data_IF_021653387219
#
_entry.id   IF_021653387219
#
_cell.length_a   1.000
_cell.length_b   1.000
_cell.length_c   1.000
_cell.angle_alpha   90.00
_cell.angle_beta   90.00
_cell.angle_gamma   90.00
#
_symmetry.space_group_name_H-M   'P 1'
#
loop_
_entity.id
_entity.type
_entity.pdbx_description
1 polymer ?
#
# COMPACT_ATOMS: atom_id res chain seq x y z
N UNK A 1 47.03 47.59 2.82
CA UNK A 1 45.43 48.31 4.07
C UNK A 1 44.48 48.61 3.15
N UNK A 2 43.59 47.01 2.66
CA UNK A 2 42.75 47.58 2.41
C UNK A 2 41.77 45.58 1.88
N UNK A 3 40.91 44.93 2.93
CA UNK A 3 39.82 44.33 3.19
C UNK A 3 39.18 43.89 2.74
N UNK A 4 39.49 43.49 1.18
CA UNK A 4 37.99 43.22 0.85
C UNK A 4 37.08 42.14 1.17
N UNK A 5 35.90 42.48 1.91
CA UNK A 5 34.64 42.61 2.40
C UNK A 5 34.09 40.97 1.96
N UNK A 6 34.40 40.41 2.67
CA UNK A 6 34.33 38.61 2.09
C UNK A 6 32.52 38.27 3.52
N UNK A 7 31.81 38.94 3.46
CA UNK A 7 30.43 38.78 4.14
C UNK A 7 29.33 38.85 3.49
N UNK A 8 29.42 37.53 2.21
CA UNK A 8 27.81 37.22 1.57
C UNK A 8 27.28 35.82 1.36
N UNK A 9 28.11 34.88 2.79
CA UNK A 9 27.68 33.36 1.83
C UNK A 9 27.30 33.19 3.82
N UNK A 10 26.20 31.76 3.53
CA UNK A 10 26.05 31.69 4.93
C UNK A 10 24.41 31.87 5.68
N UNK A 11 23.29 32.49 5.11
CA UNK A 11 22.32 32.22 5.10
C UNK A 11 21.52 31.06 5.10
N UNK A 12 22.25 29.74 5.52
CA UNK A 12 21.69 28.54 5.33
C UNK A 12 20.28 28.53 6.45
N UNK A 13 19.32 28.42 5.43
CA UNK A 13 18.19 28.40 6.27
C UNK A 13 17.94 27.13 7.36
N UNK A 14 17.24 28.01 8.76
CA UNK A 14 17.31 27.21 9.82
C UNK A 14 15.58 26.62 9.75
N UNK A 15 15.08 27.26 8.95
CA UNK A 15 13.53 26.91 8.58
C UNK A 15 13.68 25.46 8.04
N UNK A 16 14.37 24.77 7.20
CA UNK A 16 14.18 23.38 6.61
C UNK A 16 14.31 22.10 7.77
N UNK A 17 14.47 22.45 8.86
CA UNK A 17 14.82 21.03 9.84
C UNK A 17 13.08 21.02 10.34
N UNK A 18 12.14 22.21 10.57
CA UNK A 18 11.30 21.53 11.20
C UNK A 18 10.01 21.34 9.92
N UNK A 19 10.03 21.27 9.00
CA UNK A 19 8.90 20.70 8.45
C UNK A 19 9.36 19.14 7.69
N UNK A 20 10.51 18.61 7.62
CA UNK A 20 11.35 17.39 7.18
C UNK A 20 10.34 16.17 8.64
N UNK A 21 10.10 17.14 9.99
CA UNK A 21 9.96 16.16 11.02
C UNK A 21 8.27 16.08 10.92
N UNK A 22 7.55 16.98 10.26
CA UNK A 22 5.58 16.73 10.31
C UNK A 22 5.53 15.83 8.89
N UNK A 23 6.33 15.85 7.91
CA UNK A 23 5.73 14.79 6.50
C UNK A 23 6.93 13.69 7.26
N UNK A 24 7.72 13.71 7.79
CA UNK A 24 8.40 11.74 7.99
C UNK A 24 6.93 11.54 9.54
N UNK A 25 6.23 12.52 10.15
CA UNK A 25 4.87 11.70 10.80
C UNK A 25 3.70 11.30 10.31
N UNK A 26 3.68 12.11 9.22
CA UNK A 26 2.29 12.30 8.36
C UNK A 26 2.41 11.01 7.60
N UNK A 27 4.33 10.32 6.83
CA UNK A 27 4.10 9.55 5.98
C UNK A 27 3.58 8.21 7.32
N UNK A 28 3.80 7.88 8.25
CA UNK A 28 3.96 6.90 8.94
C UNK A 28 2.53 6.73 9.57
N UNK A 29 1.96 7.87 9.13
CA UNK A 29 0.72 7.65 9.91
C UNK A 29 -0.02 7.27 8.67
N UNK A 30 0.44 7.86 7.22
CA UNK A 30 -0.32 6.98 6.05
C UNK A 30 0.31 5.73 5.70
N UNK A 31 1.57 4.73 6.08
CA UNK A 31 1.71 3.69 5.82
C UNK A 31 0.90 2.99 6.86
N UNK A 32 0.93 3.20 8.31
CA UNK A 32 -0.10 2.53 8.90
C UNK A 32 -1.28 2.02 8.61
N UNK A 33 -2.13 3.22 7.51
CA UNK A 33 -3.55 3.07 7.22
C UNK A 33 -3.17 2.02 5.85
N UNK A 34 -2.25 2.43 5.39
CA UNK A 34 -2.40 1.05 3.88
C UNK A 34 -1.98 -0.47 4.74
N UNK A 35 -1.58 -0.26 5.79
CA UNK A 35 -1.18 -1.85 6.25
C UNK A 35 -2.48 -2.03 7.52
N UNK A 36 -3.31 -1.37 7.65
CA UNK A 36 -4.50 -2.12 7.69
C UNK A 36 -5.79 -2.31 6.93
N UNK A 37 -5.70 -1.73 5.70
CA UNK A 37 -5.87 -1.97 4.64
C UNK A 37 -5.72 -3.67 3.84
N UNK A 38 -4.36 -3.53 4.16
CA UNK A 38 -3.74 -4.69 3.86
C UNK A 38 -3.95 -5.66 4.65
N UNK A 39 -4.08 -5.93 5.63
CA UNK A 39 -4.34 -6.50 6.87
C UNK A 39 -5.81 -7.02 6.37
N UNK A 40 -6.35 -6.26 6.65
CA UNK A 40 -8.09 -6.59 6.12
C UNK A 40 -8.56 -7.84 4.97
N UNK A 41 -7.40 -7.34 3.69
CA UNK A 41 -7.64 -7.67 2.39
C UNK A 41 -7.13 -9.08 2.94
N UNK A 42 -5.76 -9.53 3.52
CA UNK A 42 -5.47 -10.49 3.95
C UNK A 42 -6.44 -11.41 4.86
N UNK A 43 -6.77 -11.16 5.68
CA UNK A 43 -7.54 -11.51 6.90
C UNK A 43 -8.87 -12.50 6.44
N UNK A 44 -9.63 -11.61 5.24
CA UNK A 44 -11.14 -12.07 4.47
C UNK A 44 -10.18 -13.63 3.98
N UNK A 45 -9.51 -14.00 3.76
CA UNK A 45 -9.01 -15.09 3.30
C UNK A 45 -9.74 -14.96 1.62
N UNK A 46 -10.18 -16.30 1.53
CA UNK A 46 -10.97 -17.14 0.60
C UNK A 46 -13.15 -16.29 0.44
N UNK A 47 -13.13 -15.06 1.75
CA UNK A 47 -14.61 -15.27 1.77
C UNK A 47 -15.11 -14.47 1.06
N UNK A 48 -15.84 -14.32 0.04
CA UNK A 48 -15.93 -13.54 -1.37
C UNK A 48 -17.05 -12.09 -1.08
N UNK A 49 -18.01 -12.57 -0.08
CA UNK A 49 -18.67 -11.61 0.56
C UNK A 49 -17.58 -9.79 1.31
N UNK A 50 -17.16 -10.62 2.36
CA UNK A 50 -16.23 -9.79 2.64
C UNK A 50 -14.79 -9.32 2.16
N UNK A 51 -14.55 -9.99 0.71
CA UNK A 51 -13.62 -9.23 0.03
C UNK A 51 -13.95 -8.39 -0.80
N UNK A 52 -15.28 -8.48 -1.19
CA UNK A 52 -16.03 -7.12 -2.14
C UNK A 52 -16.60 -6.64 -1.28
N UNK A 53 -16.79 -6.10 0.01
CA UNK A 53 -16.59 -5.00 1.13
C UNK A 53 -15.88 -4.26 1.20
N UNK A 54 -14.70 -5.57 1.31
CA UNK A 54 -13.20 -4.95 1.80
C UNK A 54 -12.69 -4.15 0.68
N UNK A 55 -13.26 -4.38 -0.56
CA UNK A 55 -12.23 -3.98 -1.93
C UNK A 55 -13.22 -2.59 -2.40
N UNK A 56 -14.94 -2.76 -1.41
CA UNK A 56 -15.66 -1.22 -1.76
C UNK A 56 -15.17 -0.33 -1.02
N UNK A 57 -14.89 -0.67 -0.13
CA UNK A 57 -14.04 0.62 0.75
C UNK A 57 -12.82 0.80 0.47
N UNK A 58 -11.87 0.27 -0.09
CA UNK A 58 -10.70 0.85 -0.34
C UNK A 58 -11.14 1.77 -1.96
N UNK A 59 -12.08 1.35 -2.72
CA UNK A 59 -12.76 2.39 -3.77
C UNK A 59 -13.33 3.75 -3.40
N UNK A 60 -14.11 3.37 -2.16
CA UNK A 60 -15.01 4.69 -1.67
C UNK A 60 -13.89 5.60 -0.67
N UNK A 61 -13.23 5.17 -0.08
CA UNK A 61 -11.81 5.89 0.92
C UNK A 61 -11.61 7.50 0.22
N UNK A 62 -11.93 8.15 0.16
CA UNK A 62 -11.27 9.45 -0.41
C UNK A 62 -10.23 9.86 0.25
N UNK A 63 -9.80 9.50 1.38
CA UNK A 63 -8.13 9.58 1.76
C UNK A 63 -7.08 8.82 1.41
N UNK A 64 -7.57 8.26 0.30
CA UNK A 64 -6.64 6.88 -0.61
C UNK A 64 -6.68 7.53 -1.61
N UNK A 65 -5.06 8.15 -2.06
CA UNK A 65 -4.83 8.49 -3.43
C UNK A 65 -4.59 7.52 -4.24
N UNK A 66 -4.58 7.63 -5.79
CA UNK A 66 -4.20 6.55 -6.59
C UNK A 66 -2.47 5.62 -6.22
N UNK A 67 -1.64 6.26 -5.42
CA UNK A 67 -0.62 5.71 -5.13
C UNK A 67 -0.62 4.96 -3.98
N UNK A 68 -1.54 5.29 -2.52
CA UNK A 68 -1.93 4.40 -2.16
C UNK A 68 -2.72 3.06 -2.36
N UNK A 69 -3.65 3.15 -2.93
CA UNK A 69 -3.88 1.71 -4.07
C UNK A 69 -3.03 0.72 -4.64
N UNK A 70 -1.86 1.47 -4.94
CA UNK A 70 -0.70 0.63 -5.42
C UNK A 70 0.06 0.43 -4.87
N UNK A 71 -0.13 0.59 -3.72
CA UNK A 71 0.80 0.50 -2.93
C UNK A 71 0.02 -0.84 -1.85
N UNK A 72 -1.14 -0.44 -1.65
CA UNK A 72 -2.21 -1.72 -0.96
C UNK A 72 -1.79 -2.92 -2.26
N UNK A 73 -2.30 -2.40 -3.03
CA UNK A 73 -2.34 -3.74 -4.49
C UNK A 73 -0.81 -4.38 -4.50
N UNK A 74 0.49 -3.82 -4.46
CA UNK A 74 2.10 -4.44 -3.90
C UNK A 74 1.89 -4.78 -3.05
N UNK A 75 1.52 -4.36 -1.67
CA UNK A 75 1.89 -5.27 -0.35
C UNK A 75 0.91 -6.34 -0.31
N UNK A 76 -0.18 -6.08 -0.57
CA UNK A 76 -1.34 -7.21 -0.65
C UNK A 76 -0.56 -8.60 -1.65
N UNK A 77 0.16 -8.37 -3.04
CA UNK A 77 0.54 -9.45 -3.89
C UNK A 77 1.92 -9.81 -3.19
N UNK A 78 2.19 -9.68 -1.94
CA UNK A 78 3.70 -10.21 -1.67
C UNK A 78 4.76 -9.23 -2.16
N UNK A 79 4.51 -7.82 -2.96
CA UNK A 79 5.56 -7.58 -3.45
C UNK A 79 5.53 -7.89 -5.28
N UNK A 80 6.61 -7.45 -5.86
CA UNK A 80 6.57 -7.64 -7.62
C UNK A 80 5.91 -6.17 -7.90
N UNK A 81 5.98 -6.03 -9.12
CA UNK A 81 5.65 -4.66 -10.32
C UNK A 81 4.96 -4.08 -10.02
N UNK A 82 4.92 -2.69 -9.56
CA UNK A 82 3.70 -1.58 -9.35
C UNK A 82 2.85 -1.81 -10.23
N UNK A 83 1.69 -1.52 -10.09
CA UNK A 83 0.36 -1.44 -11.01
C UNK A 83 0.45 0.75 -11.30
N UNK A 84 0.55 0.25 -12.99
CA UNK A 84 1.31 1.52 -13.28
C UNK A 84 -0.29 3.01 -13.15
N UNK A 85 -1.20 2.36 -12.97
CA UNK A 85 -2.81 3.34 -12.61
C UNK A 85 -3.59 2.48 -11.76
N UNK A 86 -4.45 3.68 -11.22
CA UNK A 86 -5.42 2.99 -9.47
C UNK A 86 -6.15 1.73 -10.52
N UNK A 87 -6.36 1.98 -11.40
CA UNK A 87 -7.91 0.55 -12.25
C UNK A 87 -7.04 -0.66 -12.11
N UNK A 88 -5.71 -0.65 -12.73
CA UNK A 88 -4.78 -1.71 -12.60
C UNK A 88 -4.49 -2.10 -11.52
N UNK A 89 -4.00 -1.69 -10.50
CA UNK A 89 -4.27 -2.00 -8.63
C UNK A 89 -4.94 -2.39 -8.30
N UNK A 90 -6.42 -2.06 -8.44
CA UNK A 90 -7.77 -2.46 -8.11
C UNK A 90 -7.66 -3.73 -8.77
N UNK A 91 -7.67 -4.22 -9.75
CA UNK A 91 -7.71 -5.00 -11.26
C UNK A 91 -6.76 -6.44 -10.58
N UNK A 92 -5.46 -5.36 -9.63
CA UNK A 92 -4.46 -6.66 -9.20
C UNK A 92 -5.07 -7.31 -8.09
N UNK A 93 -5.86 -6.96 -7.17
CA UNK A 93 -5.99 -6.96 -5.51
C UNK A 93 -7.22 -8.13 -5.82
N UNK A 94 -8.07 -8.10 -6.89
CA UNK A 94 -9.42 -8.76 -7.28
C UNK A 94 -8.79 -10.01 -8.05
N UNK A 95 -7.61 -9.71 -9.06
CA UNK A 95 -6.68 -11.38 -9.42
C UNK A 95 -6.28 -12.03 -8.45
N UNK A 96 -5.34 -11.23 -7.66
CA UNK A 96 -4.80 -12.04 -6.49
C UNK A 96 -5.67 -12.87 -5.50
N UNK A 97 -7.06 -12.01 -5.38
CA UNK A 97 -7.83 -12.79 -4.27
C UNK A 97 -8.87 -14.19 -5.07
N UNK A 98 -8.86 -14.07 -6.50
CA UNK A 98 -9.45 -15.28 -7.06
C UNK A 98 -8.19 -16.16 -7.33
N UNK A 99 -6.89 -16.03 -7.36
CA UNK A 99 -6.09 -16.95 -7.15
C UNK A 99 -5.84 -17.64 -5.74
N UNK A 100 -5.99 -16.99 -4.66
CA UNK A 100 -6.01 -17.57 -3.55
C UNK A 100 -7.59 -18.62 -3.51
N UNK A 101 -8.07 -17.55 -3.83
CA UNK A 101 -9.73 -18.83 -3.90
C UNK A 101 -9.55 -20.23 -4.71
N UNK A 102 -8.74 -20.32 -5.91
CA UNK A 102 -8.60 -21.13 -6.26
C UNK A 102 -7.70 -22.02 -5.77
N UNK A 103 -6.74 -21.88 -5.44
CA UNK A 103 -5.70 -22.52 -4.27
C UNK A 103 -6.40 -23.16 -3.28
N UNK A 104 -7.58 -22.72 -2.65
CA UNK A 104 -8.04 -23.34 -1.46
C UNK A 104 -8.49 -24.41 -2.15
N UNK A 105 -9.18 -24.03 -3.30
CA UNK A 105 -10.64 -25.39 -3.87
C UNK A 105 -9.63 -26.14 -4.08
N UNK A 106 -8.58 -26.16 -4.92
CA UNK A 106 -7.30 -27.20 -5.19
C UNK A 106 -6.97 -28.09 -3.89
N UNK A 107 -6.69 -27.20 -2.67
CA UNK A 107 -6.51 -28.15 -2.19
C UNK A 107 -7.39 -28.70 -1.27
N UNK A 108 -8.77 -28.11 -1.16
CA UNK A 108 -9.79 -29.28 -0.95
C UNK A 108 -10.05 -30.78 -1.49
N UNK A 109 -9.60 -30.55 -2.54
CA UNK A 109 -10.23 -31.39 -3.11
C UNK A 109 -8.64 -32.66 -3.83
N UNK A 110 -7.74 -32.16 -3.60
CA UNK A 110 -6.42 -33.15 -2.99
C UNK A 110 -6.55 -33.80 -1.60
N UNK A 111 -6.90 -33.01 -0.50
CA UNK A 111 -7.19 -33.54 0.36
C UNK A 111 -8.09 -34.84 0.59
N UNK A 112 -9.45 -34.41 -0.07
CA UNK A 112 -10.51 -35.07 -0.54
C UNK A 112 -10.02 -36.89 -1.08
N UNK A 113 -8.82 -36.66 -1.86
CA UNK A 113 -8.35 -37.58 -2.96
C UNK A 113 -7.24 -38.60 -2.60
N UNK A 114 -7.02 -38.08 -1.21
CA UNK A 114 -5.36 -38.75 -0.88
C UNK A 114 -5.98 -40.31 -0.16
N UNK A 115 -5.40 -41.32 -0.68
CA UNK A 115 -5.80 -42.13 -0.23
C UNK A 115 -4.59 -42.83 0.56
N UNK A 116 -5.19 -43.26 1.58
CA UNK A 116 -4.45 -43.49 3.06
C UNK A 116 -3.97 -45.35 2.11
#
# INVERSE_FOLDING_TARGET
>A
MAILSLSEIFGFSRDDMANSRGQKKQRAADDKLLDDYVARLIRVGDQRPAFETALADIKTDDRLKAADIISIAQRYNGGGKKSSSKAMALAAISKRFVEIVRFHAKNKVAERVRPW
#
